data_IF_011135237445
#
_entry.id   IF_011135237445
#
_cell.length_a   1.000
_cell.length_b   1.000
_cell.length_c   1.000
_cell.angle_alpha   90.00
_cell.angle_beta   90.00
_cell.angle_gamma   90.00
#
_symmetry.space_group_name_H-M   'P 1'
#
loop_
_entity.id
_entity.type
_entity.pdbx_description
1 polymer ?
#
# COMPACT_ATOMS: atom_id res chain seq x y z
N UNK A 1 -12.31 -18.63 -9.58
CA UNK A 1 -11.87 -18.80 -8.00
C UNK A 1 -10.15 -19.61 -7.99
N UNK A 2 -9.73 -20.20 -8.77
CA UNK A 2 -8.14 -20.99 -8.45
C UNK A 2 -6.81 -19.37 -7.67
N UNK A 3 -6.73 -18.46 -8.68
CA UNK A 3 -6.14 -17.93 -8.08
C UNK A 3 -6.15 -17.58 -6.97
N UNK A 4 -7.25 -16.33 -6.47
CA UNK A 4 -7.34 -15.82 -5.23
C UNK A 4 -6.84 -17.03 -3.68
N UNK A 5 -7.68 -18.21 -3.75
CA UNK A 5 -7.16 -19.30 -3.13
C UNK A 5 -5.86 -19.66 -3.14
N UNK A 6 -4.81 -19.17 -3.66
CA UNK A 6 -3.48 -19.25 -4.02
C UNK A 6 -2.53 -18.27 -2.84
N UNK A 7 -3.37 -17.29 -2.64
CA UNK A 7 -3.11 -16.08 -1.68
C UNK A 7 -3.43 -16.62 0.32
N UNK A 8 -4.40 -17.29 0.53
CA UNK A 8 -4.76 -18.41 1.74
C UNK A 8 -3.93 -19.46 1.95
N UNK A 9 -3.41 -20.21 0.93
CA UNK A 9 -2.81 -21.42 0.77
C UNK A 9 -1.37 -21.06 0.83
N UNK A 10 -1.03 -19.99 0.56
CA UNK A 10 0.56 -19.38 0.32
C UNK A 10 1.11 -20.34 -0.84
N UNK A 11 0.55 -21.09 -1.97
CA UNK A 11 1.03 -21.25 -3.52
C UNK A 11 1.25 -20.24 -4.24
N UNK A 12 2.77 -20.46 -4.48
CA UNK A 12 3.94 -19.53 -5.37
C UNK A 12 4.33 -20.57 -6.95
N UNK A 13 3.37 -21.05 -7.66
CA UNK A 13 3.65 -21.76 -8.65
C UNK A 13 4.83 -21.15 -9.80
N UNK A 14 5.08 -19.84 -9.70
CA UNK A 14 5.42 -19.17 -10.65
C UNK A 14 6.98 -18.67 -10.07
N UNK A 15 8.21 -19.46 -9.95
CA UNK A 15 9.35 -19.22 -9.69
C UNK A 15 10.35 -18.44 -10.50
N UNK A 16 11.30 -17.82 -10.28
CA UNK A 16 11.93 -16.45 -11.11
C UNK A 16 13.18 -17.43 -11.47
N UNK A 17 13.45 -17.30 -12.54
CA UNK A 17 14.24 -18.44 -13.48
C UNK A 17 15.68 -17.67 -13.24
N UNK A 18 16.04 -16.58 -12.73
CA UNK A 18 17.12 -15.49 -12.68
C UNK A 18 18.35 -16.52 -11.88
N UNK A 19 19.22 -16.76 -12.06
CA UNK A 19 20.45 -17.48 -11.31
C UNK A 19 20.30 -17.48 -9.90
N UNK A 20 21.21 -15.72 -9.56
CA UNK A 20 20.55 -15.42 -8.15
C UNK A 20 19.80 -15.31 -7.63
N UNK A 21 18.52 -15.69 -7.89
CA UNK A 21 16.62 -15.28 -7.48
C UNK A 21 15.94 -16.25 -6.84
N UNK A 22 16.06 -16.20 -6.38
CA UNK A 22 14.84 -17.99 -5.48
C UNK A 22 13.57 -16.92 -5.22
N UNK A 23 13.02 -15.76 -6.00
CA UNK A 23 11.57 -15.38 -5.85
C UNK A 23 10.51 -15.80 -6.24
N UNK A 24 9.06 -16.52 -5.78
CA UNK A 24 8.27 -17.18 -6.22
C UNK A 24 7.14 -16.61 -6.51
N UNK A 25 6.06 -16.37 -7.42
CA UNK A 25 4.94 -15.46 -7.13
C UNK A 25 3.61 -16.56 -7.34
N UNK A 26 2.44 -15.89 -7.06
CA UNK A 26 1.20 -16.92 -6.77
C UNK A 26 0.25 -16.38 -8.55
N UNK A 27 1.07 -15.56 -9.03
CA UNK A 27 0.51 -15.05 -10.15
C UNK A 27 1.52 -14.54 -11.41
N UNK A 28 1.24 -14.89 -12.50
CA UNK A 28 2.06 -14.99 -13.68
C UNK A 28 2.90 -13.54 -13.92
N UNK A 29 1.73 -12.85 -13.69
CA UNK A 29 1.69 -11.22 -14.60
C UNK A 29 2.90 -10.93 -13.02
N UNK A 30 3.09 -11.32 -11.84
CA UNK A 30 3.85 -10.77 -11.08
C UNK A 30 5.12 -11.06 -11.44
N UNK A 31 5.05 -12.39 -11.50
CA UNK A 31 6.31 -12.67 -12.24
C UNK A 31 7.36 -12.24 -13.37
N UNK A 32 6.27 -11.89 -14.30
CA UNK A 32 6.76 -10.93 -15.33
C UNK A 32 7.28 -9.64 -15.04
N UNK A 33 6.20 -8.83 -14.39
CA UNK A 33 6.84 -7.61 -13.34
C UNK A 33 8.12 -7.44 -13.25
N UNK A 34 8.56 -8.70 -11.77
CA UNK A 34 9.56 -8.92 -11.40
C UNK A 34 10.73 -9.03 -12.31
N UNK A 35 10.47 -9.69 -13.34
CA UNK A 35 11.63 -10.61 -14.14
C UNK A 35 12.26 -8.81 -14.99
N UNK A 36 11.02 -7.75 -15.23
CA UNK A 36 11.94 -6.70 -15.57
C UNK A 36 12.78 -6.06 -14.94
N UNK A 37 13.04 -6.54 -13.69
CA UNK A 37 13.89 -5.93 -12.79
C UNK A 37 15.55 -6.07 -12.67
N UNK A 38 15.35 -7.55 -13.41
CA UNK A 38 16.67 -8.26 -13.83
C UNK A 38 17.01 -7.69 -14.84
N UNK A 39 16.42 -7.76 -15.90
CA UNK A 39 16.78 -7.49 -17.74
C UNK A 39 16.62 -5.62 -17.67
N UNK A 40 16.37 -4.52 -16.47
CA UNK A 40 16.52 -3.75 -16.46
C UNK A 40 15.69 -2.89 -17.84
N UNK A 41 14.55 -3.62 -18.19
CA UNK A 41 13.19 -3.43 -19.16
C UNK A 41 12.28 -2.84 -18.37
N UNK A 42 12.21 -1.42 -19.19
CA UNK A 42 11.19 0.03 -18.50
C UNK A 42 10.44 0.28 -19.94
N UNK A 43 9.21 -0.64 -20.12
CA UNK A 43 8.82 -0.47 -21.08
C UNK A 43 7.18 0.83 -21.08
N UNK A 44 7.50 1.47 -20.03
CA UNK A 44 6.52 2.47 -20.09
C UNK A 44 7.20 3.87 -20.16
N UNK A 45 7.07 4.50 -20.74
CA UNK A 45 7.93 5.78 -21.12
C UNK A 45 7.17 7.20 -20.65
N UNK A 46 7.14 7.75 -20.08
CA UNK A 46 6.18 8.85 -19.65
C UNK A 46 6.39 9.87 -20.89
N UNK A 47 4.93 10.36 -21.75
CA UNK A 47 5.43 11.44 -22.84
C UNK A 47 5.47 12.69 -22.55
N UNK A 48 5.52 13.28 -21.41
CA UNK A 48 6.08 14.79 -20.90
C UNK A 48 7.60 14.80 -20.76
N UNK A 49 8.46 14.16 -19.80
CA UNK A 49 9.22 13.94 -19.64
C UNK A 49 10.21 12.98 -20.04
N UNK A 50 10.12 11.97 -20.69
CA UNK A 50 10.85 10.71 -21.47
C UNK A 50 11.17 9.68 -19.91
N UNK A 51 10.81 10.18 -19.11
CA UNK A 51 10.67 9.18 -18.04
C UNK A 51 10.66 7.53 -18.10
N UNK A 52 11.36 6.46 -18.11
CA UNK A 52 10.56 5.59 -18.49
C UNK A 52 10.47 4.29 -16.49
N UNK A 53 9.53 3.55 -17.00
CA UNK A 53 9.00 3.06 -15.64
C UNK A 53 9.09 1.70 -16.12
N UNK A 54 8.83 0.71 -15.41
CA UNK A 54 8.81 -0.91 -15.11
C UNK A 54 7.31 -1.20 -15.27
N UNK A 55 6.37 -0.41 -14.40
CA UNK A 55 4.99 -0.67 -14.68
C UNK A 55 4.10 0.38 -14.65
N UNK A 56 2.69 -0.23 -15.52
CA UNK A 56 2.13 0.87 -16.18
C UNK A 56 1.41 1.96 -15.12
N UNK A 57 1.49 0.99 -13.49
CA UNK A 57 0.59 1.97 -12.39
C UNK A 57 1.40 3.52 -12.23
N UNK A 58 3.13 2.95 -11.98
CA UNK A 58 3.97 3.73 -11.91
C UNK A 58 4.15 5.02 -12.67
N UNK A 59 4.28 4.70 -14.10
CA UNK A 59 4.17 5.89 -15.08
C UNK A 59 3.01 6.86 -15.03
N UNK A 60 1.54 6.11 -14.52
CA UNK A 60 0.05 6.41 -14.26
C UNK A 60 0.55 7.78 -12.84
N UNK A 61 0.60 7.22 -11.94
CA UNK A 61 1.52 8.11 -10.60
C UNK A 61 2.07 9.38 -11.10
N UNK A 62 3.00 8.43 -11.96
CA UNK A 62 4.24 9.84 -12.35
C UNK A 62 3.24 10.70 -13.05
N UNK A 63 2.90 10.52 -14.40
CA UNK A 63 1.87 11.67 -15.12
C UNK A 63 1.22 12.46 -14.28
N UNK A 64 0.86 12.37 -13.02
CA UNK A 64 -0.09 13.00 -12.43
C UNK A 64 0.57 14.27 -11.97
N UNK A 65 1.92 14.08 -11.76
CA UNK A 65 3.14 15.14 -11.55
C UNK A 65 3.17 16.57 -12.54
N UNK A 66 2.54 15.97 -13.60
CA UNK A 66 3.20 16.81 -14.96
C UNK A 66 1.56 17.27 -15.23
N UNK A 67 0.37 16.95 -14.74
CA UNK A 67 -0.62 17.82 -14.89
C UNK A 67 -1.27 18.47 -13.10
N UNK A 68 -0.50 19.31 -13.42
CA UNK A 68 -0.81 20.67 -12.98
C UNK A 68 -2.28 21.62 -13.10
N UNK A 69 -3.23 20.47 -14.38
CA UNK A 69 -4.81 21.59 -14.26
C UNK A 69 -5.68 20.67 -13.42
N UNK A 70 -5.81 19.32 -13.36
CA UNK A 70 -6.49 18.44 -13.01
C UNK A 70 -6.97 17.47 -11.68
N UNK A 71 -6.59 18.31 -10.44
CA UNK A 71 -6.81 17.86 -9.26
C UNK A 71 -6.57 16.62 -8.76
N UNK A 72 -4.88 17.21 -8.76
CA UNK A 72 -4.53 16.01 -7.86
C UNK A 72 -4.70 15.51 -6.27
N UNK A 73 -5.23 14.38 -6.04
CA UNK A 73 -5.97 14.34 -5.30
C UNK A 73 -4.85 14.19 -3.71
N UNK A 74 -5.18 15.16 -3.60
CA UNK A 74 -3.79 15.09 -2.20
C UNK A 74 -4.29 14.13 -1.12
N UNK A 75 -4.02 13.21 -0.41
CA UNK A 75 -4.08 12.90 1.25
C UNK A 75 -3.46 14.09 2.44
N UNK A 76 -4.22 14.24 3.33
CA UNK A 76 -3.80 14.96 4.08
C UNK A 76 -3.41 14.16 5.10
N UNK A 77 -2.63 14.32 6.12
CA UNK A 77 -2.62 13.39 7.68
C UNK A 77 -2.91 14.73 8.66
N UNK A 78 -4.42 14.39 9.48
CA UNK A 78 -5.32 14.77 9.75
C UNK A 78 -4.83 14.66 11.30
N UNK A 79 -3.85 14.16 11.76
CA UNK A 79 -3.43 13.72 13.11
C UNK A 79 -2.51 14.71 13.74
N UNK A 80 -2.66 15.52 15.01
CA UNK A 80 -2.11 16.05 16.03
C UNK A 80 -1.57 16.96 15.18
N UNK A 81 -2.55 18.02 15.22
CA UNK A 81 -2.02 19.02 14.09
C UNK A 81 -1.14 19.30 12.93
N UNK A 82 -0.56 17.63 12.25
CA UNK A 82 0.14 17.39 11.42
C UNK A 82 0.17 18.51 10.26
N UNK A 83 -1.11 18.30 10.13
CA UNK A 83 -1.46 18.90 7.99
C UNK A 83 -0.93 18.10 7.29
N UNK A 84 -0.12 17.51 7.40
CA UNK A 84 0.79 16.89 6.00
C UNK A 84 0.21 16.72 4.71
N UNK A 85 0.55 17.22 4.33
CA UNK A 85 0.47 17.00 2.84
C UNK A 85 1.40 15.96 1.70
N UNK A 86 0.35 14.65 1.13
CA UNK A 86 1.17 14.13 0.24
C UNK A 86 0.12 13.31 -1.09
N UNK A 87 0.98 13.41 -2.27
CA UNK A 87 0.50 13.09 -3.37
C UNK A 87 0.13 11.70 -3.44
N UNK A 88 0.18 10.48 -2.69
CA UNK A 88 -0.11 9.18 -2.09
C UNK A 88 -0.24 8.60 -0.94
N UNK A 89 -1.26 7.85 -1.03
CA UNK A 89 -1.67 7.47 -0.04
C UNK A 89 -0.99 6.24 0.88
N UNK A 90 0.18 5.57 0.17
CA UNK A 90 1.12 4.77 1.05
C UNK A 90 2.21 5.86 1.33
N UNK A 91 2.45 6.85 0.99
CA UNK A 91 3.21 7.73 1.72
C UNK A 91 2.41 8.35 2.96
N UNK A 92 1.50 8.62 3.25
CA UNK A 92 0.66 9.08 4.35
C UNK A 92 0.16 7.69 4.92
N UNK A 93 0.34 6.63 4.99
CA UNK A 93 0.30 5.64 5.75
C UNK A 93 1.93 5.24 6.61
N UNK A 94 2.84 5.63 5.66
CA UNK A 94 4.47 5.43 5.74
C UNK A 94 4.72 6.65 6.89
N UNK A 95 4.43 7.53 6.76
CA UNK A 95 4.46 8.64 7.20
C UNK A 95 3.77 8.52 8.74
N UNK A 96 2.52 8.03 8.81
CA UNK A 96 1.63 7.67 10.18
C UNK A 96 2.23 6.43 10.69
N UNK A 97 2.48 5.65 9.95
CA UNK A 97 3.09 4.54 11.04
C UNK A 97 4.32 4.89 11.49
N UNK A 98 5.31 5.84 10.74
CA UNK A 98 6.55 6.07 11.65
C UNK A 98 6.33 7.20 12.91
N UNK A 99 5.44 8.22 12.26
CA UNK A 99 5.59 9.42 13.28
C UNK A 99 4.43 9.60 13.95
N UNK A 100 3.30 9.19 14.09
CA UNK A 100 1.87 8.63 14.56
C UNK A 100 1.72 7.87 14.89
N UNK A 101 2.60 6.62 15.43
CA UNK A 101 2.48 4.99 15.79
C UNK A 101 2.19 5.40 16.81
N UNK A 102 2.58 6.33 17.86
CA UNK A 102 2.25 6.04 19.44
C UNK A 102 0.87 6.93 19.58
N UNK A 103 0.67 7.64 19.10
CA UNK A 103 -0.78 8.49 18.96
C UNK A 103 -1.84 7.33 18.57
N UNK A 104 -1.49 6.49 17.39
CA UNK A 104 -2.55 5.64 17.26
C UNK A 104 -2.90 4.45 17.94
N UNK A 105 -1.69 3.84 18.61
CA UNK A 105 -1.58 3.19 19.94
C UNK A 105 -1.94 3.73 20.89
N UNK A 106 -2.07 5.18 20.97
CA UNK A 106 -3.17 5.84 22.12
C UNK A 106 -4.70 5.78 22.17
N UNK A 107 -5.41 6.35 20.91
CA UNK A 107 -6.37 5.77 20.05
C UNK A 107 -7.05 4.86 20.37
N UNK A 108 -6.25 3.57 20.30
CA UNK A 108 -6.52 2.68 19.65
C UNK A 108 -6.97 1.28 21.59
N UNK A 109 -6.01 2.41 22.37
CA UNK A 109 -6.04 1.94 23.71
C UNK A 109 -7.36 2.30 24.59
N UNK A 110 -7.70 3.48 24.27
CA UNK A 110 -8.76 4.50 25.02
C UNK A 110 -10.17 3.89 23.72
N UNK A 111 -9.87 3.14 22.76
CA UNK A 111 -11.17 2.35 22.49
C UNK A 111 -11.32 1.47 23.36
N UNK A 112 -10.41 0.95 23.47
CA UNK A 112 -10.25 -0.70 24.41
C UNK A 112 -10.76 -0.46 25.89
N UNK A 113 -10.40 1.02 26.44
CA UNK A 113 -10.90 1.04 27.89
C UNK A 113 -12.21 1.53 27.44
N UNK A 114 -12.90 2.46 27.16
CA UNK A 114 -13.83 2.73 26.61
C UNK A 114 -15.19 1.47 26.43
N UNK A 115 -14.76 0.55 25.99
CA UNK A 115 -15.42 -0.62 25.48
C UNK A 115 -15.19 -1.85 26.72
N UNK A 116 -14.84 -1.53 27.62
CA UNK A 116 -14.44 -2.43 29.09
C UNK A 116 -15.14 -1.62 30.37
N UNK A 117 -15.49 -0.69 30.10
CA UNK A 117 -16.62 0.55 30.73
C UNK A 117 -17.73 0.26 30.70
N UNK A 118 -18.48 0.14 29.11
CA UNK A 118 -19.39 -0.05 28.71
C UNK A 118 -19.99 -1.83 28.89
N UNK A 119 -19.37 -2.55 30.12
CA UNK A 119 -19.94 -4.10 30.39
C UNK A 119 -20.34 -4.45 31.63
N UNK A 120 -21.54 -3.90 31.99
CA UNK A 120 -22.19 -3.72 33.45
C UNK A 120 -23.24 -3.34 33.49
N UNK A 121 -24.21 -3.77 32.54
CA UNK A 121 -25.54 -3.95 33.04
C UNK A 121 -26.25 -4.62 32.24
N UNK A 122 -26.62 -6.03 32.71
CA UNK A 122 -28.02 -6.59 33.07
C UNK A 122 -27.98 -7.71 33.44
N UNK A 123 -28.57 -7.98 34.57
CA UNK A 123 -28.24 -8.98 35.78
C UNK A 123 -29.36 -8.67 36.92
N UNK A 124 -30.70 -8.87 36.63
CA UNK A 124 -31.24 -8.26 37.64
C UNK A 124 -32.92 -8.69 36.85
N UNK A 125 -33.68 -9.89 36.82
CA UNK A 125 -35.03 -10.53 37.16
C UNK A 125 -34.92 -12.13 36.92
N UNK A 126 -35.64 -12.44 37.94
CA UNK A 126 -35.89 -13.84 38.04
C UNK A 126 -36.04 -14.22 39.99
#
# INVERSE_FOLDING_TARGET
>A
MKIHIRVHTGETPYACTYPSCTRAFSQLGNLKTHFRRHTSERPFACPTCGKTFTQRCHLKTHAAVHDVSGGAKNYVCRLDECGKLFTQLGNLKSHMNKLHVETLRALTARFRESKARGGMEEGGGG
#
